data_IF_802779633495
#
_entry.id   IF_802779633495
#
_cell.length_a   1.000
_cell.length_b   1.000
_cell.length_c   1.000
_cell.angle_alpha   90.00
_cell.angle_beta   90.00
_cell.angle_gamma   90.00
#
_symmetry.space_group_name_H-M   'P 1'
#
loop_
_entity.id
_entity.type
_entity.pdbx_description
1 polymer ?
#
# COMPACT_ATOMS: atom_id res chain seq x y z
N UNK A 1 -7.63 -6.89 4.81
CA UNK A 1 -8.33 -5.41 4.26
C UNK A 1 -7.66 -4.95 3.65
N UNK A 2 -6.67 -4.18 3.62
CA UNK A 2 -5.40 -2.85 2.97
C UNK A 2 -4.79 -3.91 2.26
N UNK A 3 -4.04 -4.93 2.41
CA UNK A 3 -3.56 -5.44 1.14
C UNK A 3 -3.92 -6.00 0.11
N UNK A 4 -5.79 -6.61 0.27
CA UNK A 4 -6.36 -7.01 -0.57
C UNK A 4 -6.75 -5.87 -1.66
N UNK A 5 -7.07 -4.67 -0.83
CA UNK A 5 -7.62 -3.28 -1.62
C UNK A 5 -6.32 -3.23 -2.22
N UNK A 6 -4.99 -3.30 -1.93
CA UNK A 6 -3.79 -2.74 -2.31
C UNK A 6 -3.22 -3.59 -3.57
N UNK A 7 -3.56 -4.92 -3.79
CA UNK A 7 -3.69 -6.11 -4.85
C UNK A 7 -5.03 -5.89 -6.20
N UNK A 8 -5.47 -4.59 -6.11
CA UNK A 8 -6.30 -4.14 -6.63
C UNK A 8 -5.72 -3.23 -7.80
N UNK A 9 -4.44 -2.55 -7.47
CA UNK A 9 -3.45 -1.88 -8.00
C UNK A 9 -3.14 -2.82 -8.95
N UNK A 10 -3.20 -2.18 -10.57
CA UNK A 10 -2.70 -3.06 -11.81
C UNK A 10 -1.15 -3.38 -11.85
N UNK A 11 -0.74 -3.11 -11.42
CA UNK A 11 1.05 -2.97 -11.21
C UNK A 11 1.57 -3.87 -9.79
N UNK A 12 0.48 -3.56 -9.13
CA UNK A 12 0.84 -4.66 -7.38
C UNK A 12 0.83 -6.21 -7.54
N UNK A 13 1.72 -7.01 -7.24
CA UNK A 13 1.77 -8.13 -7.53
C UNK A 13 1.99 -9.02 -5.64
N UNK A 14 2.51 -7.88 -4.54
CA UNK A 14 2.86 -8.06 -3.39
C UNK A 14 2.21 -7.21 -2.56
N UNK A 15 1.46 -6.88 -1.60
CA UNK A 15 1.06 -6.37 -0.47
C UNK A 15 1.31 -7.03 0.97
N UNK A 16 1.46 -6.54 1.81
CA UNK A 16 1.98 -6.97 2.97
C UNK A 16 1.77 -5.49 4.35
N UNK A 17 0.61 -5.90 4.79
CA UNK A 17 0.57 -4.49 6.04
C UNK A 17 0.76 -4.94 7.42
N UNK A 18 1.72 -4.03 7.47
CA UNK A 18 2.22 -4.58 9.58
C UNK A 18 1.98 -3.65 10.64
N UNK A 19 1.56 -3.84 11.28
CA UNK A 19 1.36 -2.75 12.75
C UNK A 19 2.37 -2.95 13.16
N UNK A 20 2.92 -1.04 13.46
CA UNK A 20 4.31 -0.88 14.06
C UNK A 20 3.95 0.03 15.12
N UNK A 21 4.17 -0.15 16.36
CA UNK A 21 3.57 0.86 17.58
C UNK A 21 4.05 2.17 17.03
N UNK A 22 3.62 2.74 17.59
CA UNK A 22 4.03 4.72 16.87
C UNK A 22 3.66 5.43 18.28
N UNK A 23 4.85 6.60 18.77
CA UNK A 23 4.13 7.24 19.85
C UNK A 23 3.13 8.03 20.03
N UNK A 24 2.27 8.55 19.21
CA UNK A 24 1.79 9.77 19.04
C UNK A 24 0.31 9.07 18.37
N UNK A 25 -0.12 8.15 17.83
CA UNK A 25 -0.93 7.44 17.68
C UNK A 25 -1.38 5.61 18.11
N UNK A 26 -0.14 5.37 19.12
CA UNK A 26 -0.20 3.65 19.67
C UNK A 26 0.31 3.06 18.40
N UNK A 27 -0.31 2.53 17.19
CA UNK A 27 0.27 1.99 16.00
C UNK A 27 -0.50 2.58 14.87
N UNK A 28 0.94 2.48 14.00
CA UNK A 28 0.74 3.12 12.38
C UNK A 28 0.74 1.18 11.74
N UNK A 29 0.09 1.58 10.29
CA UNK A 29 0.18 0.87 9.56
C UNK A 29 1.14 0.71 8.34
N UNK A 30 2.45 -0.10 8.60
CA UNK A 30 3.15 0.24 7.42
C UNK A 30 2.99 -0.76 6.17
N UNK A 31 3.07 -0.17 4.98
CA UNK A 31 2.13 -1.04 3.82
C UNK A 31 3.31 -1.66 2.71
N UNK A 32 3.77 -2.47 2.78
CA UNK A 32 5.07 -2.77 2.11
C UNK A 32 4.13 -3.42 0.26
N UNK A 33 4.58 -3.05 -0.68
CA UNK A 33 4.07 -3.05 -2.06
C UNK A 33 5.42 -4.20 -2.52
N UNK A 34 4.87 -4.60 -3.43
CA UNK A 34 5.88 -5.35 -4.67
C UNK A 34 4.84 -4.84 -6.30
N UNK A 35 5.40 -4.32 -7.08
CA UNK A 35 5.67 -4.46 -8.42
C UNK A 35 5.52 -5.40 -9.14
N UNK A 36 4.70 -5.79 -10.36
CA UNK A 36 4.98 -6.76 -11.11
C UNK A 36 6.56 -6.72 -11.85
N UNK A 37 6.96 -7.79 -12.26
CA UNK A 37 8.49 -7.63 -12.66
C UNK A 37 8.38 -6.62 -13.94
N UNK A 38 9.69 -5.97 -14.20
CA UNK A 38 9.29 -5.46 -15.20
C UNK A 38 8.17 -3.86 -14.77
N UNK A 39 7.39 -3.28 -14.61
CA UNK A 39 6.65 -2.85 -14.00
C UNK A 39 7.20 -1.68 -13.19
N UNK A 40 7.70 -0.24 -14.01
CA UNK A 40 7.88 0.63 -12.74
C UNK A 40 6.89 1.13 -11.80
N UNK A 41 6.77 1.10 -10.59
CA UNK A 41 5.91 1.86 -9.47
C UNK A 41 7.00 3.02 -9.31
N UNK A 42 5.62 4.16 -10.12
CA UNK A 42 6.22 5.82 -10.26
C UNK A 42 5.95 6.19 -8.60
N UNK A 43 5.70 7.77 -8.58
CA UNK A 43 5.23 8.34 -7.34
C UNK A 43 3.87 8.30 -7.62
N UNK A 44 3.37 8.90 -8.93
CA UNK A 44 1.94 8.64 -9.36
C UNK A 44 0.99 7.47 -9.17
N UNK A 45 1.77 6.27 -9.34
CA UNK A 45 1.33 4.69 -8.98
C UNK A 45 0.65 5.06 -7.49
N UNK A 46 2.16 5.51 -6.77
CA UNK A 46 2.02 5.52 -5.07
C UNK A 46 0.54 6.59 -5.17
N UNK A 47 0.51 7.75 -5.93
CA UNK A 47 -0.32 8.62 -5.08
C UNK A 47 -1.87 8.17 -5.70
N UNK A 48 -1.83 7.39 -6.38
CA UNK A 48 -3.14 6.76 -6.61
C UNK A 48 -3.77 5.49 -5.84
N UNK A 49 -2.67 4.90 -5.17
CA UNK A 49 -2.90 3.77 -4.50
C UNK A 49 -3.18 4.17 -3.32
N UNK A 50 -3.23 5.05 -2.35
CA UNK A 50 -2.87 6.34 -1.28
C UNK A 50 -3.74 6.85 -1.50
N UNK A 51 -4.53 6.76 -2.73
CA UNK A 51 -6.53 7.71 -3.00
C UNK A 51 -7.34 6.82 -2.55
N UNK A 52 -7.14 5.48 -3.21
CA UNK A 52 -7.85 4.41 -2.79
C UNK A 52 -8.19 4.09 -1.54
N UNK A 53 -6.39 4.08 -0.88
CA UNK A 53 -6.50 3.78 0.46
C UNK A 53 -7.45 4.41 1.12
N UNK A 54 -7.58 5.90 0.99
CA UNK A 54 -8.34 6.57 1.82
C UNK A 54 -10.10 6.81 1.68
N UNK A 55 -10.33 5.99 0.83
CA UNK A 55 -11.87 6.07 0.25
C UNK A 55 -12.66 5.28 1.11
N UNK A 56 -12.08 3.77 1.83
CA UNK A 56 -12.06 2.72 2.63
C UNK A 56 -12.09 3.38 3.94
#
# INVERSE_FOLDING_TARGET
EIESLSLEHPKLVIAAALGAPDKIHGEVVWLVVGPELEKKFTDEDKKELMETLKKT
#
